data_IF_220576237378
#
_entry.id   IF_220576237378
#
_cell.length_a   1.000
_cell.length_b   1.000
_cell.length_c   1.000
_cell.angle_alpha   90.00
_cell.angle_beta   90.00
_cell.angle_gamma   90.00
#
_symmetry.space_group_name_H-M   'P 1'
#
loop_
_entity.id
_entity.type
_entity.pdbx_description
1 polymer ?
#
# COMPACT_ATOMS: atom_id res chain seq x y z
N UNK A 1 -3.02 6.42 7.70
CA UNK A 1 -4.14 6.75 8.31
C UNK A 1 -4.99 5.66 7.46
N UNK A 2 -5.70 4.51 8.28
CA UNK A 2 -6.55 3.88 7.50
C UNK A 2 -7.98 3.27 7.94
N UNK A 3 -8.65 2.51 7.15
CA UNK A 3 -10.03 2.08 7.46
C UNK A 3 -10.09 0.58 7.26
N UNK A 4 -10.86 -0.21 8.30
CA UNK A 4 -10.71 -1.79 7.85
C UNK A 4 -12.29 -1.53 8.52
N UNK A 5 -13.07 -2.59 7.09
CA UNK A 5 -14.16 -2.96 7.63
C UNK A 5 -13.85 -4.87 7.31
N UNK A 6 -15.00 -5.52 8.12
CA UNK A 6 -14.95 -7.03 8.47
C UNK A 6 -16.38 -7.55 8.61
N UNK A 7 -16.47 -8.48 7.77
CA UNK A 7 -17.94 -9.20 8.31
C UNK A 7 -17.62 -10.64 7.88
N UNK A 8 -19.17 -11.13 7.73
CA UNK A 8 -18.93 -12.24 7.36
C UNK A 8 -18.52 -12.84 5.61
N UNK A 9 -18.86 -12.22 4.88
CA UNK A 9 -19.10 -12.08 3.28
C UNK A 9 -18.12 -11.34 2.79
N UNK A 10 -17.28 -10.11 3.16
CA UNK A 10 -16.13 -9.48 2.52
C UNK A 10 -15.95 -8.60 3.52
N UNK A 11 -14.31 -8.31 3.74
CA UNK A 11 -13.43 -7.36 3.97
C UNK A 11 -12.80 -6.64 3.19
N UNK A 12 -12.43 -5.22 3.30
CA UNK A 12 -11.99 -4.20 2.85
C UNK A 12 -11.23 -3.61 3.56
N UNK A 13 -9.86 -3.25 3.41
CA UNK A 13 -8.93 -2.03 3.99
C UNK A 13 -8.22 -1.12 3.10
N UNK A 14 -8.88 0.09 3.53
CA UNK A 14 -8.26 1.37 2.74
C UNK A 14 -7.14 1.90 3.71
N UNK A 15 -6.06 1.77 3.16
CA UNK A 15 -4.97 2.57 4.11
C UNK A 15 -4.36 3.88 2.94
N UNK A 16 -4.16 5.31 3.76
CA UNK A 16 -3.64 6.32 3.28
C UNK A 16 -2.07 6.52 3.99
N UNK A 17 -1.26 6.78 2.80
CA UNK A 17 0.18 6.25 3.55
C UNK A 17 0.85 7.79 3.35
N UNK A 18 1.59 8.35 4.36
CA UNK A 18 2.49 9.59 3.78
C UNK A 18 3.78 9.35 5.09
N UNK A 19 5.44 8.99 4.35
CA UNK A 19 6.26 8.77 4.31
C UNK A 19 7.27 9.42 3.98
N UNK A 20 8.70 10.22 5.08
CA UNK A 20 8.54 11.42 4.37
C UNK A 20 10.60 10.65 5.16
N UNK A 21 11.55 9.79 4.56
CA UNK A 21 12.64 9.64 5.09
C UNK A 21 13.88 10.62 4.75
N UNK A 22 14.14 10.54 6.08
CA UNK A 22 15.66 11.70 6.24
C UNK A 22 17.14 10.57 6.60
N UNK A 23 17.98 11.55 6.07
CA UNK A 23 19.53 10.92 5.85
C UNK A 23 19.85 9.80 5.62
N UNK A 24 19.00 9.66 4.47
CA UNK A 24 19.50 8.47 3.14
C UNK A 24 20.74 8.30 2.87
N UNK A 25 21.86 7.32 3.64
CA UNK A 25 23.19 7.34 2.87
C UNK A 25 22.60 7.28 1.06
N UNK A 26 23.53 8.10 0.14
CA UNK A 26 23.05 7.91 -1.06
C UNK A 26 24.52 8.27 -1.57
N UNK A 27 25.12 7.16 -2.51
CA UNK A 27 26.27 7.58 -3.24
C UNK A 27 26.14 8.10 -4.50
N UNK A 28 27.01 8.99 -4.63
CA UNK A 28 27.17 10.54 -5.69
C UNK A 28 28.63 10.35 -6.28
N UNK A 29 29.13 10.77 -6.90
CA UNK A 29 30.33 11.38 -7.26
C UNK A 29 31.64 11.49 -6.43
N UNK A 30 30.79 12.12 -5.27
CA UNK A 30 32.48 12.32 -4.58
C UNK A 30 32.07 11.30 -3.19
N UNK A 31 31.03 10.09 -2.87
CA UNK A 31 31.55 8.99 -2.22
C UNK A 31 30.01 8.74 -1.96
N UNK A 32 29.81 8.19 -0.11
CA UNK A 32 28.55 8.27 0.99
C UNK A 32 28.64 9.29 1.57
N UNK A 33 27.23 9.62 1.31
CA UNK A 33 26.38 11.30 1.67
C UNK A 33 24.67 11.01 2.39
N UNK A 34 24.87 10.81 3.67
CA UNK A 34 23.40 10.97 4.16
C UNK A 34 22.67 12.20 3.72
N UNK A 35 22.31 12.57 2.51
CA UNK A 35 22.21 13.74 2.00
C UNK A 35 20.23 13.52 1.15
N UNK A 36 19.99 12.26 0.98
CA UNK A 36 19.64 11.31 0.24
C UNK A 36 18.10 12.12 1.68
N UNK A 37 17.04 12.22 0.53
CA UNK A 37 15.32 12.55 1.23
C UNK A 37 14.67 12.36 0.09
N UNK A 38 14.08 11.05 0.19
CA UNK A 38 12.81 10.80 -0.21
C UNK A 38 11.35 10.73 0.73
N UNK A 39 10.01 11.05 -0.30
CA UNK A 39 8.89 11.05 -0.03
C UNK A 39 8.34 10.05 -0.79
N UNK A 40 7.52 9.81 0.02
CA UNK A 40 6.53 8.53 -0.42
C UNK A 40 5.24 8.88 -0.25
N UNK A 41 4.24 8.70 -0.80
CA UNK A 41 2.85 9.27 -0.23
C UNK A 41 1.63 7.89 -1.35
N UNK A 42 0.42 8.00 -0.86
CA UNK A 42 0.12 7.22 -1.84
C UNK A 42 -1.49 6.29 -0.71
N UNK A 43 -2.00 5.09 -1.50
CA UNK A 43 -3.17 4.71 -1.38
C UNK A 43 -3.27 3.11 -1.79
N UNK A 44 -3.15 2.54 -0.31
CA UNK A 44 -3.64 1.05 -0.38
C UNK A 44 -5.43 0.44 -0.49
N UNK A 45 -5.67 -0.16 -1.28
CA UNK A 45 -6.92 -0.84 -1.10
C UNK A 45 -6.61 -2.52 -1.45
N UNK A 46 -6.90 -3.50 0.01
CA UNK A 46 -6.99 -4.78 0.00
C UNK A 46 -8.81 -4.92 -0.14
N UNK A 47 -9.45 -5.60 -0.89
CA UNK A 47 -10.07 -6.37 -0.74
C UNK A 47 -10.57 -7.77 -0.90
N UNK A 48 -11.55 -8.25 -0.01
CA UNK A 48 -11.57 -9.99 -0.47
C UNK A 48 -13.47 -10.12 -0.20
N UNK A 49 -13.84 -10.70 -1.13
CA UNK A 49 -15.33 -11.13 -1.35
C UNK A 49 -15.37 -12.59 -1.41
N UNK A 50 -16.57 -12.59 -0.78
CA UNK A 50 -17.12 -14.56 -0.61
C UNK A 50 -18.04 -14.66 -1.67
N UNK A 51 -18.07 -15.04 -2.66
CA UNK A 51 -18.93 -15.23 -3.92
C UNK A 51 -20.11 -16.21 -3.81
N UNK A 52 -19.61 -17.00 -2.84
CA UNK A 52 -21.02 -17.79 -2.33
C UNK A 52 -22.12 -17.23 -1.60
N UNK A 53 -22.16 -16.09 -1.66
CA UNK A 53 -23.26 -15.15 -1.04
C UNK A 53 -23.86 -14.24 -2.78
N UNK A 54 -23.39 -14.51 -3.61
CA UNK A 54 -24.25 -14.61 -4.82
C UNK A 54 -25.05 -15.46 -5.24
N UNK A 55 -24.02 -16.47 -5.79
CA UNK A 55 -24.16 -18.26 -5.97
C UNK A 55 -23.81 -19.28 -4.95
N UNK A 56 -25.14 -19.45 -4.36
CA UNK A 56 -24.60 -20.84 -3.84
C UNK A 56 -24.19 -22.02 -4.00
N UNK A 57 -24.02 -22.26 -5.78
CA UNK A 57 -22.97 -23.65 -6.07
C UNK A 57 -21.96 -23.30 -5.74
N UNK A 58 -21.18 -21.79 -5.20
CA UNK A 58 -19.66 -21.73 -5.07
C UNK A 58 -19.25 -21.82 -3.66
N UNK A 59 -20.26 -22.65 -2.71
CA UNK A 59 -19.88 -22.53 -1.56
C UNK A 59 -18.77 -23.79 -1.37
N UNK A 60 -17.54 -23.03 -0.81
CA UNK A 60 -16.60 -24.02 -0.37
C UNK A 60 -15.40 -23.63 -1.12
N UNK A 61 -15.49 -22.80 -2.50
CA UNK A 61 -14.01 -22.93 -3.54
C UNK A 61 -13.91 -21.35 -3.92
N UNK A 62 -14.78 -20.23 -3.43
CA UNK A 62 -14.36 -18.86 -4.02
C UNK A 62 -14.87 -17.48 -3.98
N UNK A 63 -13.31 -17.41 -2.99
CA UNK A 63 -12.93 -16.16 -2.51
C UNK A 63 -12.49 -15.49 -3.89
N UNK A 64 -12.69 -13.81 -3.98
CA UNK A 64 -12.22 -13.17 -4.59
C UNK A 64 -11.29 -12.03 -4.21
N UNK A 65 -9.85 -11.90 -3.82
CA UNK A 65 -8.78 -11.10 -3.26
C UNK A 65 -8.51 -9.97 -4.23
N UNK A 66 -8.41 -8.97 -4.22
CA UNK A 66 -7.98 -7.70 -5.20
C UNK A 66 -6.99 -6.94 -3.98
N UNK A 67 -5.92 -6.83 -4.31
CA UNK A 67 -4.74 -5.66 -3.88
C UNK A 67 -4.55 -4.57 -4.73
N UNK A 68 -5.08 -3.27 -4.56
CA UNK A 68 -4.44 -2.25 -5.70
C UNK A 68 -3.67 -1.08 -4.29
N UNK A 69 -2.84 -0.69 -5.47
CA UNK A 69 -1.62 0.45 -4.66
C UNK A 69 -1.41 1.41 -5.85
N UNK A 70 -1.75 2.45 -5.15
CA UNK A 70 -1.01 4.26 -5.74
C UNK A 70 -0.08 4.55 -4.91
N UNK A 71 1.27 4.80 -5.86
CA UNK A 71 2.09 5.56 -5.05
C UNK A 71 2.95 6.51 -6.08
N UNK A 72 3.38 7.85 -5.41
CA UNK A 72 4.42 8.98 -5.97
C UNK A 72 5.07 9.09 -5.20
N UNK A 73 6.47 8.67 -5.73
CA UNK A 73 7.73 9.59 -4.89
C UNK A 73 8.22 10.67 -5.19
N UNK A 74 8.89 11.41 -4.47
CA UNK A 74 9.86 12.20 -4.56
C UNK A 74 11.20 12.33 -4.36
N UNK A 75 12.49 12.13 -4.77
CA UNK A 75 13.88 12.32 -4.31
C UNK A 75 13.85 13.77 -4.54
N UNK A 76 14.17 13.94 -3.42
CA UNK A 76 15.67 15.11 -3.85
C UNK A 76 16.87 15.31 -2.58
N UNK A 77 17.85 16.33 -2.53
CA UNK A 77 18.42 16.14 -2.12
C UNK A 77 18.56 17.69 -0.99
N UNK A 78 18.81 17.15 0.25
CA UNK A 78 18.42 18.51 1.38
C UNK A 78 20.40 19.06 1.21
N UNK A 79 20.62 20.37 0.71
CA UNK A 79 21.15 20.87 1.39
C UNK A 79 22.11 21.10 2.19
#
# INVERSE_FOLDING_TARGET
MGTRFDNTVWTGQFTLFYIDFDNQDISNDVGWTSLGATKYRGAELAFTYDLSDLYSQLDGAQRIYQLFTVETAFTGLRP
#
